data_IF_613435877135
#
_entry.id   IF_613435877135
#
_cell.length_a   1.000
_cell.length_b   1.000
_cell.length_c   1.000
_cell.angle_alpha   90.00
_cell.angle_beta   90.00
_cell.angle_gamma   90.00
#
_symmetry.space_group_name_H-M   'P 1'
#
loop_
_entity.id
_entity.type
_entity.pdbx_description
1 polymer ?
#
# COMPACT_ATOMS: atom_id res chain seq x y z
N UNK A 1 1.46 22.85 34.95
CA UNK A 1 1.06 22.19 33.82
C UNK A 1 0.97 22.93 32.32
N UNK A 2 2.60 22.19 31.75
CA UNK A 2 2.64 22.63 30.88
C UNK A 2 2.60 21.19 29.53
N UNK A 3 1.74 21.81 28.47
CA UNK A 3 1.85 20.84 27.50
C UNK A 3 3.03 20.64 26.75
N UNK A 4 3.57 19.62 26.50
CA UNK A 4 4.69 19.49 25.31
C UNK A 4 4.17 19.12 23.72
N UNK A 5 5.03 20.41 23.86
CA UNK A 5 5.13 21.15 22.51
C UNK A 5 5.29 19.55 21.29
N UNK A 6 4.75 18.95 20.64
CA UNK A 6 5.23 18.05 19.83
C UNK A 6 5.36 18.26 18.17
N UNK A 7 5.16 19.59 18.16
CA UNK A 7 5.58 19.90 16.41
C UNK A 7 7.25 19.68 16.16
N UNK A 8 7.99 19.07 16.62
CA UNK A 8 9.27 18.58 16.43
C UNK A 8 9.33 17.50 16.40
N UNK A 9 8.61 16.30 16.53
CA UNK A 9 8.82 15.02 15.97
C UNK A 9 8.69 14.68 15.04
N UNK A 10 8.25 15.57 14.10
CA UNK A 10 8.08 15.18 12.56
C UNK A 10 9.31 15.52 11.75
N UNK A 11 10.44 14.74 11.69
CA UNK A 11 12.17 14.83 10.69
C UNK A 11 11.05 15.35 10.05
N UNK A 12 11.67 17.13 9.25
CA UNK A 12 11.93 18.13 8.16
C UNK A 12 12.06 16.97 7.18
N UNK A 13 11.13 16.47 6.24
CA UNK A 13 11.11 16.08 5.11
C UNK A 13 10.60 17.35 4.32
N UNK A 14 11.31 18.33 4.89
CA UNK A 14 11.11 18.87 2.84
C UNK A 14 11.03 17.37 1.91
N UNK A 15 10.20 17.56 1.16
CA UNK A 15 9.99 16.96 -0.06
C UNK A 15 10.60 18.22 -0.90
N UNK A 16 11.96 17.20 -0.88
CA UNK A 16 12.67 18.47 -2.02
C UNK A 16 11.98 17.36 -3.13
N UNK A 17 11.53 18.20 -3.97
CA UNK A 17 10.55 18.29 -4.89
C UNK A 17 11.45 17.31 -6.01
N UNK A 18 11.79 16.10 -6.16
CA UNK A 18 12.63 15.38 -6.92
C UNK A 18 12.59 15.82 -8.00
N UNK A 19 13.75 16.38 -8.88
CA UNK A 19 13.83 17.24 -10.32
C UNK A 19 12.74 16.38 -11.04
N UNK A 20 12.41 16.80 -11.90
CA UNK A 20 11.61 15.87 -13.24
C UNK A 20 12.35 14.97 -13.82
N UNK A 21 13.79 14.90 -14.12
CA UNK A 21 14.76 13.99 -14.71
C UNK A 21 15.20 13.09 -13.98
N UNK A 22 15.01 13.01 -12.33
CA UNK A 22 15.02 12.22 -11.58
C UNK A 22 14.15 10.77 -11.76
N UNK A 23 12.70 10.89 -12.44
CA UNK A 23 11.73 10.46 -12.79
C UNK A 23 11.97 9.39 -14.04
N UNK A 24 11.79 7.67 -13.70
CA UNK A 24 11.40 7.21 -15.82
C UNK A 24 10.88 8.31 -16.87
N UNK A 25 10.25 8.71 -16.76
CA UNK A 25 9.53 10.03 -17.56
C UNK A 25 10.31 10.99 -18.46
N UNK A 26 11.39 11.47 -17.09
CA UNK A 26 12.29 12.13 -17.63
C UNK A 26 13.68 12.05 -18.55
N UNK A 27 14.12 10.48 -17.98
CA UNK A 27 14.89 9.75 -19.26
C UNK A 27 14.60 9.55 -20.51
N UNK A 28 12.88 9.13 -20.47
CA UNK A 28 12.75 8.70 -21.46
C UNK A 28 12.54 10.55 -22.36
N UNK A 29 12.40 11.39 -21.85
CA UNK A 29 12.32 13.07 -22.38
C UNK A 29 14.02 13.19 -23.07
N UNK A 30 14.87 13.08 -21.73
CA UNK A 30 16.64 12.93 -22.45
C UNK A 30 16.66 12.28 -23.39
N UNK A 31 16.33 10.85 -23.74
CA UNK A 31 16.78 10.14 -25.04
C UNK A 31 15.77 10.77 -26.22
N UNK A 32 14.68 11.62 -25.89
CA UNK A 32 14.22 11.66 -26.79
C UNK A 32 14.74 13.21 -27.94
N UNK A 33 15.10 13.90 -26.36
CA UNK A 33 16.08 14.91 -27.13
C UNK A 33 17.48 14.91 -27.54
N UNK A 34 18.36 13.69 -27.16
CA UNK A 34 19.20 12.94 -27.86
C UNK A 34 19.35 12.61 -29.27
N UNK A 35 17.85 11.55 -29.36
CA UNK A 35 17.88 10.93 -30.72
C UNK A 35 17.41 12.55 -31.76
N UNK A 36 16.45 13.28 -31.26
CA UNK A 36 16.36 14.20 -32.31
C UNK A 36 17.77 15.62 -32.47
N UNK A 37 18.17 15.87 -31.43
CA UNK A 37 19.90 15.92 -31.48
C UNK A 37 20.27 15.26 -32.72
N UNK A 38 20.91 14.30 -32.63
CA UNK A 38 21.42 12.98 -33.27
C UNK A 38 20.56 12.92 -34.81
N UNK A 39 19.34 13.36 -34.96
CA UNK A 39 18.90 13.43 -36.16
C UNK A 39 19.21 14.86 -37.03
N UNK A 40 18.86 16.05 -35.77
CA UNK A 40 19.70 17.28 -36.01
C UNK A 40 20.83 17.35 -37.22
N UNK A 41 21.81 16.74 -36.06
CA UNK A 41 23.09 16.56 -36.97
C UNK A 41 23.35 15.44 -38.25
N UNK A 42 22.47 14.43 -38.52
CA UNK A 42 23.04 13.71 -39.55
C UNK A 42 22.08 14.74 -40.70
N UNK A 43 20.99 15.17 -40.71
CA UNK A 43 20.91 15.97 -41.63
C UNK A 43 21.65 17.68 -41.92
N UNK A 44 23.09 17.85 -40.95
CA UNK A 44 23.02 19.15 -40.63
C UNK A 44 23.80 19.74 -42.38
N UNK A 45 24.29 18.42 -43.18
CA UNK A 45 24.99 18.72 -44.55
C UNK A 45 23.76 19.32 -45.47
N UNK A 46 22.67 18.47 -45.36
CA UNK A 46 21.85 19.12 -45.84
C UNK A 46 20.81 20.72 -46.02
N UNK A 47 20.86 21.14 -44.32
CA UNK A 47 20.60 22.04 -43.83
C UNK A 47 21.74 23.09 -44.14
N UNK A 48 23.27 22.69 -43.78
CA UNK A 48 24.22 23.97 -44.94
C UNK A 48 24.04 23.64 -46.05
N UNK A 49 23.84 23.32 -46.85
CA UNK A 49 23.40 23.45 -48.41
C UNK A 49 22.15 24.34 -48.65
N UNK A 50 21.35 24.05 -47.65
CA UNK A 50 19.73 25.02 -47.98
C UNK A 50 20.53 26.32 -47.22
N UNK A 51 21.04 26.53 -46.64
CA UNK A 51 21.41 27.84 -45.93
C UNK A 51 22.49 28.45 -47.05
N UNK A 52 23.51 28.11 -47.62
CA UNK A 52 24.30 28.45 -48.97
C UNK A 52 23.36 28.41 -49.99
N UNK A 53 22.39 28.29 -50.38
CA UNK A 53 21.55 29.02 -51.74
C UNK A 53 20.47 29.78 -51.22
N UNK A 54 20.26 29.90 -49.75
CA UNK A 54 19.23 30.95 -49.61
C UNK A 54 19.83 32.43 -49.28
N UNK A 55 21.39 32.44 -48.86
CA UNK A 55 22.32 33.34 -48.79
C UNK A 55 22.86 33.79 -49.78
N UNK A 56 22.36 33.13 -50.98
CA UNK A 56 22.65 34.22 -53.19
C UNK A 56 21.81 34.50 -52.92
N UNK A 57 20.67 35.10 -52.08
CA UNK A 57 19.60 35.80 -53.00
C UNK A 57 18.87 36.52 -51.20
N UNK A 58 19.49 38.03 -51.25
CA UNK A 58 19.16 39.05 -50.54
C UNK A 58 17.58 39.12 -49.80
N UNK A 59 16.74 39.09 -50.79
CA UNK A 59 15.43 39.04 -50.26
C UNK A 59 14.73 37.52 -49.80
N UNK A 60 15.85 36.49 -49.66
CA UNK A 60 15.68 35.13 -49.12
C UNK A 60 16.55 35.13 -47.71
N UNK A 61 17.63 36.10 -48.16
CA UNK A 61 18.46 36.06 -46.46
C UNK A 61 18.01 37.02 -45.57
N UNK A 62 16.95 37.97 -45.94
CA UNK A 62 16.25 38.72 -45.41
C UNK A 62 15.13 38.08 -44.43
N UNK A 63 14.78 37.06 -45.26
CA UNK A 63 13.12 36.21 -44.64
C UNK A 63 14.22 35.34 -43.53
N UNK A 64 15.27 35.01 -43.93
CA UNK A 64 15.66 33.59 -42.74
C UNK A 64 16.13 34.81 -41.77
N UNK A 65 16.78 35.75 -41.74
CA UNK A 65 17.12 36.61 -40.42
C UNK A 65 16.11 36.95 -39.85
N UNK A 66 14.70 37.05 -40.41
CA UNK A 66 13.40 37.68 -39.99
C UNK A 66 12.90 36.50 -39.12
N UNK A 67 13.09 34.73 -39.63
CA UNK A 67 12.94 33.73 -38.78
C UNK A 67 13.96 33.20 -37.50
N UNK A 68 15.09 33.48 -38.15
CA UNK A 68 16.55 33.13 -37.00
C UNK A 68 15.93 34.49 -35.66
N UNK A 69 15.63 35.26 -35.92
CA UNK A 69 15.27 36.54 -34.78
C UNK A 69 14.13 36.20 -34.23
N UNK A 70 13.06 35.15 -34.72
CA UNK A 70 12.19 35.13 -34.17
C UNK A 70 12.06 33.66 -33.60
N UNK A 71 13.15 32.55 -34.05
CA UNK A 71 13.63 31.60 -32.77
C UNK A 71 14.03 31.68 -31.83
N UNK A 72 15.31 32.71 -32.06
CA UNK A 72 15.43 33.26 -31.06
C UNK A 72 14.76 34.17 -29.58
N UNK A 73 13.69 34.37 -29.99
CA UNK A 73 12.89 35.50 -29.60
C UNK A 73 12.21 34.67 -28.86
N UNK A 74 11.43 33.55 -29.47
CA UNK A 74 11.05 32.37 -28.59
C UNK A 74 11.78 31.61 -27.91
N UNK A 75 13.20 31.35 -28.18
CA UNK A 75 13.71 30.57 -27.26
C UNK A 75 14.18 31.44 -26.24
N UNK A 76 14.29 32.80 -25.80
CA UNK A 76 14.75 33.61 -24.73
C UNK A 76 13.81 34.16 -24.12
N UNK A 77 12.54 34.34 -24.69
CA UNK A 77 11.18 34.84 -23.69
C UNK A 77 11.22 33.25 -23.08
N UNK A 78 11.20 33.86 -20.96
CA UNK A 78 11.00 33.02 -20.09
C UNK A 78 9.82 32.14 -20.11
N UNK A 79 8.63 32.93 -21.18
CA UNK A 79 7.26 32.84 -19.88
C UNK A 79 6.99 31.54 -21.62
N UNK A 80 7.48 31.85 -22.70
CA UNK A 80 7.73 30.42 -24.03
C UNK A 80 8.16 29.35 -23.71
N UNK A 81 9.56 29.63 -23.04
CA UNK A 81 10.00 28.33 -22.71
C UNK A 81 9.63 27.94 -21.27
N UNK A 82 8.83 28.42 -20.43
CA UNK A 82 8.42 27.77 -19.39
C UNK A 82 6.99 27.00 -19.96
N UNK A 83 6.46 27.67 -20.86
CA UNK A 83 4.98 26.51 -21.71
C UNK A 83 5.70 25.92 -22.69
N UNK A 84 6.59 25.86 -22.74
CA UNK A 84 7.24 24.74 -23.83
C UNK A 84 7.51 23.51 -23.14
N UNK A 85 7.91 23.79 -21.61
CA UNK A 85 8.07 22.84 -20.57
C UNK A 85 7.11 22.13 -19.83
N UNK A 86 5.85 22.72 -19.77
CA UNK A 86 4.86 22.58 -19.16
C UNK A 86 4.16 21.53 -20.51
N UNK A 87 4.36 21.83 -21.48
CA UNK A 87 3.67 20.93 -23.02
C UNK A 87 4.38 19.56 -23.41
N UNK A 88 5.76 19.97 -22.63
CA UNK A 88 6.43 18.66 -23.00
C UNK A 88 6.50 17.83 -21.73
N UNK A 89 6.30 18.27 -20.30
CA UNK A 89 5.80 17.53 -19.54
C UNK A 89 4.40 16.77 -19.92
N UNK A 90 3.43 17.90 -19.88
CA UNK A 90 1.98 16.89 -20.42
C UNK A 90 2.24 16.13 -21.50
N UNK A 91 3.11 15.87 -22.49
CA UNK A 91 3.27 14.97 -23.42
C UNK A 91 3.53 13.52 -22.89
N UNK A 92 5.41 14.09 -22.11
CA UNK A 92 5.60 13.33 -21.27
C UNK A 92 4.82 12.02 -20.68
N UNK A 93 4.12 12.88 -19.83
CA UNK A 93 3.23 12.55 -19.41
C UNK A 93 2.07 11.27 -19.89
N UNK A 94 1.98 12.14 -20.95
CA UNK A 94 0.75 11.03 -21.66
C UNK A 94 1.32 9.99 -22.76
N UNK A 95 2.62 10.29 -23.08
CA UNK A 95 3.47 9.20 -23.51
C UNK A 95 3.70 8.24 -22.70
N UNK A 96 4.67 7.98 -21.44
CA UNK A 96 4.84 7.63 -20.90
C UNK A 96 3.89 6.73 -19.98
N UNK A 97 2.80 7.15 -19.50
CA UNK A 97 1.24 6.42 -19.97
C UNK A 97 0.95 5.42 -20.40
N UNK A 98 1.19 5.56 -21.97
CA UNK A 98 1.11 4.84 -23.05
C UNK A 98 2.26 3.43 -22.97
N UNK A 99 3.09 3.59 -21.82
CA UNK A 99 4.02 2.52 -21.73
C UNK A 99 3.88 1.58 -20.55
N UNK A 100 3.19 2.07 -19.66
CA UNK A 100 2.83 1.36 -18.30
C UNK A 100 1.16 0.84 -18.26
N UNK A 101 0.49 0.28 -18.60
CA UNK A 101 -0.65 -0.60 -18.99
C UNK A 101 -1.28 0.78 -17.88
N UNK A 102 -2.23 1.39 -19.25
CA UNK A 102 -3.43 2.13 -18.41
C UNK A 102 -4.60 2.14 -18.34
N UNK A 103 -4.81 0.76 -17.05
CA UNK A 103 -5.92 0.42 -17.13
C UNK A 103 -5.98 0.80 -15.65
N UNK A 104 -6.74 1.68 -15.06
CA UNK A 104 -6.76 1.81 -13.35
C UNK A 104 -7.55 0.31 -12.94
N UNK A 105 -8.42 -0.50 -13.43
CA UNK A 105 -8.98 -1.55 -12.82
C UNK A 105 -8.09 -3.03 -13.18
N UNK A 106 -6.98 -2.88 -14.11
CA UNK A 106 -6.38 -3.93 -14.05
C UNK A 106 -5.18 -3.44 -13.26
N UNK A 107 -4.41 -2.85 -12.90
CA UNK A 107 -3.48 -2.36 -11.47
C UNK A 107 -4.32 -3.23 -9.88
N UNK A 108 -5.46 -2.12 -9.87
CA UNK A 108 -6.65 -2.90 -8.84
C UNK A 108 -6.14 -4.24 -8.79
N UNK A 109 -6.39 -4.80 -9.69
CA UNK A 109 -6.90 -6.60 -9.70
C UNK A 109 -5.56 -7.36 -9.58
N UNK A 110 -4.22 -6.64 -10.00
CA UNK A 110 -3.22 -7.56 -9.74
C UNK A 110 -2.99 -6.79 -8.19
N UNK A 111 -2.93 -6.24 -7.47
CA UNK A 111 -2.88 -5.67 -6.66
C UNK A 111 -4.14 -6.91 -4.90
N UNK A 112 -4.95 -6.94 -5.83
CA UNK A 112 -5.90 -7.42 -5.36
C UNK A 112 -5.41 -8.94 -5.36
N UNK A 113 -4.78 -9.86 -6.36
CA UNK A 113 -4.48 -10.43 -6.43
C UNK A 113 -2.91 -11.17 -5.59
N UNK A 114 -2.13 -9.93 -5.65
CA UNK A 114 -0.76 -9.86 -4.59
C UNK A 114 -1.30 -9.79 -3.06
N UNK A 115 -2.59 -9.62 -2.72
CA UNK A 115 -2.95 -9.69 -1.48
C UNK A 115 -3.38 -10.48 -1.05
N UNK A 116 -4.55 -11.37 -1.72
CA UNK A 116 -4.53 -12.29 -1.71
C UNK A 116 -3.66 -13.73 -1.52
N UNK A 117 -2.53 -14.12 -2.14
CA UNK A 117 -1.37 -14.48 -2.00
C UNK A 117 -0.88 -14.42 -0.69
N UNK A 118 -0.41 -13.47 -0.23
CA UNK A 118 0.17 -12.70 0.67
C UNK A 118 -0.91 -13.35 2.07
N UNK A 119 -2.22 -13.16 1.97
CA UNK A 119 -3.83 -13.86 2.44
C UNK A 119 -3.18 -15.06 3.10
N UNK A 120 -3.28 -15.96 2.15
CA UNK A 120 -3.01 -17.51 2.23
C UNK A 120 -1.50 -17.87 2.69
N UNK A 121 -0.65 -16.95 2.50
CA UNK A 121 1.02 -17.40 2.89
C UNK A 121 0.84 -17.00 4.76
N UNK A 122 -0.15 -16.11 4.88
CA UNK A 122 -0.22 -15.62 5.97
C UNK A 122 -1.08 -16.95 6.91
N UNK A 123 -1.72 -17.05 6.48
CA UNK A 123 -2.59 -18.23 6.60
C UNK A 123 -2.09 -19.08 7.31
N UNK A 124 -1.26 -19.38 5.86
CA UNK A 124 -0.14 -21.15 6.26
C UNK A 124 0.78 -21.09 7.60
N UNK A 125 0.99 -19.28 8.28
CA UNK A 125 2.46 -19.15 9.30
C UNK A 125 1.62 -19.29 10.18
N UNK A 126 0.06 -18.65 10.38
CA UNK A 126 -0.68 -18.52 11.40
C UNK A 126 -1.16 -19.85 12.08
N UNK A 127 -1.28 -20.75 10.82
CA UNK A 127 -1.73 -22.27 10.88
C UNK A 127 -0.27 -22.94 11.72
N UNK A 128 0.96 -22.86 11.64
CA UNK A 128 2.22 -22.99 11.61
C UNK A 128 2.43 -22.67 13.50
N UNK A 129 2.21 -21.35 13.82
CA UNK A 129 2.20 -20.74 14.79
C UNK A 129 1.32 -21.61 15.88
N UNK A 130 0.22 -21.47 15.48
CA UNK A 130 -1.15 -22.71 16.46
C UNK A 130 -0.59 -23.50 17.37
N UNK A 131 0.13 -24.32 15.66
CA UNK A 131 0.76 -25.48 16.50
C UNK A 131 1.67 -26.23 17.22
N UNK A 132 2.67 -24.86 16.78
CA UNK A 132 3.90 -24.73 17.82
C UNK A 132 3.35 -24.43 19.42
N UNK A 133 2.18 -23.66 19.20
CA UNK A 133 1.63 -23.09 20.63
C UNK A 133 0.98 -24.02 21.65
N UNK A 134 0.30 -25.11 20.90
CA UNK A 134 0.16 -26.70 21.06
C UNK A 134 1.09 -27.37 21.58
N UNK A 135 1.96 -27.27 20.88
CA UNK A 135 3.21 -28.22 21.25
C UNK A 135 3.66 -27.68 22.36
N UNK A 136 3.89 -26.24 22.68
CA UNK A 136 4.56 -25.90 23.78
C UNK A 136 3.84 -25.93 24.67
N UNK A 137 2.21 -25.33 24.82
CA UNK A 137 1.25 -25.44 26.01
C UNK A 137 1.81 -27.03 26.41
N UNK A 138 1.67 -27.82 25.39
CA UNK A 138 1.89 -29.23 26.05
C UNK A 138 3.09 -29.96 26.82
N UNK A 139 3.92 -29.21 26.24
CA UNK A 139 5.26 -29.87 26.98
C UNK A 139 5.12 -28.34 28.51
N UNK A 140 4.55 -27.26 28.54
CA UNK A 140 4.79 -26.79 29.90
C UNK A 140 3.84 -27.96 30.80
N UNK A 141 2.95 -28.24 30.36
CA UNK A 141 2.06 -29.18 31.48
C UNK A 141 2.41 -30.40 31.50
N UNK A 142 2.97 -30.96 30.89
CA UNK A 142 3.97 -32.68 30.81
C UNK A 142 5.15 -31.91 31.98
N UNK A 143 5.91 -31.16 31.61
CA UNK A 143 6.58 -30.17 32.60
C UNK A 143 5.91 -29.97 33.93
N UNK A 144 4.92 -29.56 34.52
CA UNK A 144 4.12 -29.21 35.48
C UNK A 144 3.72 -30.60 36.02
N UNK A 145 3.59 -31.85 35.49
CA UNK A 145 3.29 -32.80 36.04
C UNK A 145 4.23 -33.45 36.47
N UNK A 146 5.63 -33.39 35.99
CA UNK A 146 6.99 -33.98 36.18
C UNK A 146 7.21 -33.98 37.51
N UNK A 147 7.52 -32.08 37.26
CA UNK A 147 7.67 -31.15 38.80
C UNK A 147 6.91 -31.96 40.12
N UNK A 148 5.29 -32.24 39.86
CA UNK A 148 4.33 -32.28 40.76
C UNK A 148 5.38 -34.16 41.12
N UNK A 149 5.34 -34.78 40.52
CA UNK A 149 5.82 -36.04 40.68
C UNK A 149 7.25 -36.47 41.25
N UNK A 150 8.50 -35.63 40.82
CA UNK A 150 9.71 -35.52 41.31
C UNK A 150 9.81 -34.89 42.53
N UNK A 151 8.86 -33.42 42.87
CA UNK A 151 9.09 -33.29 44.65
C UNK A 151 8.05 -34.26 44.76
N UNK A 152 7.09 -35.07 44.97
CA UNK A 152 6.57 -36.09 45.50
C UNK A 152 7.28 -37.23 46.09
N UNK A 153 8.45 -37.75 45.02
CA UNK A 153 9.24 -38.66 44.96
C UNK A 153 10.27 -37.99 46.29
N UNK A 154 10.73 -37.02 45.81
CA UNK A 154 11.95 -36.23 46.78
C UNK A 154 11.23 -36.09 48.40
N UNK A 155 9.92 -35.77 48.78
CA UNK A 155 9.19 -35.65 49.90
C UNK A 155 9.10 -37.19 50.55
N UNK A 156 9.04 -37.96 49.38
CA UNK A 156 9.00 -39.65 50.05
C UNK A 156 10.07 -40.37 50.12
N UNK A 157 11.00 -39.68 49.60
CA UNK A 157 13.26 -40.33 49.70
C UNK A 157 13.57 -39.51 51.54
N UNK A 158 12.71 -38.40 51.26
CA UNK A 158 13.43 -37.26 52.47
C UNK A 158 12.28 -38.22 53.83
N UNK A 159 11.17 -38.67 53.66
CA UNK A 159 10.93 -39.02 54.75
C UNK A 159 11.44 -39.94 55.24
N UNK A 160 12.29 -41.11 54.45
CA UNK A 160 12.80 -42.23 54.67
C UNK A 160 14.51 -42.10 54.87
N UNK A 161 14.62 -41.19 55.17
CA UNK A 161 16.29 -40.43 55.45
C UNK A 161 17.41 -41.58 56.33
N UNK A 162 16.79 -42.74 56.99
CA UNK A 162 17.38 -43.11 57.83
C UNK A 162 17.86 -44.85 57.28
N UNK A 163 17.69 -44.70 55.69
CA UNK A 163 17.79 -45.67 54.74
C UNK A 163 19.09 -45.15 53.89
N UNK A 164 20.32 -46.25 53.92
CA UNK A 164 21.24 -45.28 52.84
C UNK A 164 21.15 -44.78 51.63
N UNK A 165 20.99 -44.18 50.91
CA UNK A 165 21.17 -43.76 49.18
C UNK A 165 20.01 -42.51 49.25
N UNK A 166 18.87 -42.70 50.13
CA UNK A 166 17.53 -41.67 50.21
C UNK A 166 17.64 -40.55 49.98
N UNK A 167 19.09 -40.47 50.86
CA UNK A 167 19.51 -38.81 50.88
C UNK A 167 19.77 -38.24 49.67
N UNK A 168 20.69 -38.81 48.75
CA UNK A 168 20.97 -38.80 47.60
C UNK A 168 19.60 -38.21 46.65
N UNK A 169 18.88 -39.34 46.64
CA UNK A 169 17.73 -39.63 45.75
C UNK A 169 17.09 -38.41 45.58
N UNK A 170 16.81 -38.23 47.25
CA UNK A 170 15.70 -36.78 47.50
C UNK A 170 16.58 -35.63 47.10
N UNK A 171 17.72 -35.45 47.08
CA UNK A 171 18.42 -33.96 46.44
C UNK A 171 18.51 -34.03 44.77
N UNK A 172 18.58 -35.15 44.41
CA UNK A 172 18.55 -35.64 42.86
C UNK A 172 17.31 -35.08 42.57
N UNK A 173 16.06 -35.79 42.93
CA UNK A 173 14.86 -35.65 42.62
C UNK A 173 14.45 -34.20 42.74
N UNK A 174 15.03 -33.53 43.95
CA UNK A 174 14.72 -32.01 43.72
C UNK A 174 15.36 -31.56 42.84
N UNK A 175 16.15 -31.70 42.64
CA UNK A 175 17.40 -30.73 41.19
C UNK A 175 16.53 -30.96 40.08
N UNK A 176 16.22 -32.02 39.66
CA UNK A 176 15.31 -32.22 38.72
C UNK A 176 14.32 -31.41 38.73
N UNK A 177 13.47 -32.06 39.32
CA UNK A 177 12.06 -30.69 39.52
C UNK A 177 12.59 -29.20 39.37
N UNK A 178 13.68 -28.91 40.42
CA UNK A 178 13.98 -27.56 40.26
C UNK A 178 14.20 -26.93 38.85
N UNK A 179 15.07 -27.87 37.86
CA UNK A 179 15.61 -27.51 36.62
C UNK A 179 14.60 -27.87 35.73
N UNK A 180 13.23 -28.24 36.15
CA UNK A 180 12.00 -28.32 35.27
C UNK A 180 10.60 -27.44 35.75
N UNK A 181 10.97 -26.71 36.37
CA UNK A 181 10.73 -25.34 36.97
C UNK A 181 11.42 -24.46 36.16
N UNK A 182 12.56 -24.03 36.22
CA UNK A 182 13.59 -23.04 35.44
C UNK A 182 13.47 -23.44 33.95
N UNK A 183 13.01 -24.22 33.34
CA UNK A 183 12.41 -24.66 32.18
C UNK A 183 11.11 -23.72 32.10
N UNK A 184 9.90 -24.24 32.85
CA UNK A 184 8.68 -23.63 32.78
C UNK A 184 8.77 -22.01 33.03
N UNK A 185 9.46 -21.89 33.72
CA UNK A 185 9.70 -20.20 33.60
C UNK A 185 10.34 -19.34 33.03
N UNK A 186 10.95 -20.15 31.72
CA UNK A 186 11.29 -19.46 30.60
C UNK A 186 10.92 -20.04 29.43
N UNK A 187 9.56 -20.99 29.25
CA UNK A 187 8.79 -21.31 28.19
C UNK A 187 7.54 -20.41 28.52
N UNK A 188 6.94 -19.94 29.59
CA UNK A 188 5.97 -19.25 29.83
C UNK A 188 6.06 -17.84 29.03
N UNK A 189 6.90 -16.92 29.15
CA UNK A 189 7.31 -15.74 28.42
C UNK A 189 7.23 -15.98 27.01
N UNK A 190 7.59 -17.12 26.51
CA UNK A 190 7.19 -17.43 25.10
C UNK A 190 6.26 -17.93 24.86
N UNK A 191 5.40 -18.39 25.69
CA UNK A 191 3.90 -18.92 25.43
C UNK A 191 3.23 -17.54 25.03
N UNK A 192 3.21 -16.75 26.17
CA UNK A 192 2.46 -15.64 25.81
C UNK A 192 2.71 -15.12 24.57
N UNK A 193 3.98 -14.24 24.58
CA UNK A 193 4.25 -13.67 23.19
C UNK A 193 4.18 -14.33 22.18
N UNK A 194 4.09 -15.69 22.50
CA UNK A 194 3.41 -16.36 20.58
C UNK A 194 1.45 -16.56 20.76
N UNK A 195 0.64 -16.15 22.04
CA UNK A 195 -0.35 -15.73 21.74
C UNK A 195 -1.04 -14.56 21.47
N UNK A 196 -0.04 -13.72 21.86
CA UNK A 196 0.06 -11.93 21.45
C UNK A 196 0.05 -12.07 19.52
N UNK A 197 1.05 -12.65 19.19
CA UNK A 197 1.52 -12.61 17.53
C UNK A 197 0.38 -13.11 17.03
N UNK A 198 -0.14 -14.60 17.50
CA UNK A 198 -0.87 -15.25 16.84
C UNK A 198 -2.28 -14.68 16.73
N UNK A 199 -2.94 -13.86 17.83
CA UNK A 199 -3.75 -13.57 18.04
C UNK A 199 -3.87 -11.95 16.61
N UNK A 200 -2.65 -11.31 17.02
CA UNK A 200 -2.21 -10.24 15.81
C UNK A 200 -2.97 -10.43 14.26
N UNK A 201 -2.10 -11.70 14.23
CA UNK A 201 -2.34 -11.89 12.57
C UNK A 201 -3.04 -13.05 12.99
N UNK A 202 -3.80 -13.31 13.21
CA UNK A 202 -5.34 -13.61 12.70
C UNK A 202 -6.61 -12.69 12.88
N UNK A 203 -6.05 -11.51 13.25
CA UNK A 203 -7.13 -10.14 13.24
C UNK A 203 -6.57 -9.40 12.41
N UNK A 204 -5.19 -9.44 11.93
CA UNK A 204 -4.92 -8.54 10.55
C UNK A 204 -5.32 -9.15 8.86
N UNK A 205 -5.15 -10.93 9.55
CA UNK A 205 -5.63 -12.09 8.43
C UNK A 205 -7.51 -12.11 7.94
N UNK A 206 -7.71 -11.93 9.07
CA UNK A 206 -9.42 -11.51 8.83
C UNK A 206 -9.87 -10.19 8.41
N UNK A 207 -9.39 -8.86 8.78
CA UNK A 207 -9.59 -8.05 7.98
C UNK A 207 -8.88 -7.78 6.28
N UNK A 208 -8.18 -8.12 6.14
CA UNK A 208 -7.52 -8.51 4.94
C UNK A 208 -8.62 -9.22 4.01
N UNK A 209 -8.81 -10.72 4.47
CA UNK A 209 -9.95 -10.88 3.98
C UNK A 209 -11.31 -10.19 3.50
N UNK A 210 -11.57 -9.34 4.53
CA UNK A 210 -12.49 -8.26 4.17
C UNK A 210 -12.10 -7.23 3.67
N UNK A 211 -11.33 -6.56 3.26
CA UNK A 211 -11.03 -5.53 2.65
C UNK A 211 -10.72 -6.11 1.14
N UNK A 212 -9.83 -6.95 0.87
CA UNK A 212 -10.04 -7.92 -0.31
C UNK A 212 -11.14 -7.89 -0.69
N UNK A 213 -12.53 -8.85 -0.26
CA UNK A 213 -13.49 -9.25 -0.76
C UNK A 213 -14.26 -7.85 -1.34
N UNK A 214 -13.72 -6.91 0.05
CA UNK A 214 -15.13 -5.37 -0.88
C UNK A 214 -14.34 -4.98 -1.83
N UNK A 215 -13.31 -4.79 -1.85
CA UNK A 215 -12.14 -3.45 -3.09
C UNK A 215 -12.51 -4.58 -4.13
N UNK A 216 -12.41 -6.17 -4.33
CA UNK A 216 -12.82 -7.04 -5.49
C UNK A 216 -13.83 -6.61 -5.99
N UNK A 217 -15.09 -6.39 -5.03
CA UNK A 217 -16.85 -5.86 -5.29
C UNK A 217 -16.54 -4.54 -6.02
N UNK A 218 -15.74 -3.89 -5.40
CA UNK A 218 -16.06 -2.01 -5.80
C UNK A 218 -15.42 -2.25 -7.22
N UNK A 219 -14.41 -3.17 -7.18
CA UNK A 219 -13.45 -2.94 -8.72
C UNK A 219 -14.37 -3.44 -9.82
N UNK A 220 -14.82 -4.84 -9.56
CA UNK A 220 -16.41 -5.36 -10.35
C UNK A 220 -16.88 -4.39 -10.58
N UNK A 221 -17.96 -3.67 -9.58
CA UNK A 221 -18.83 -2.28 -9.81
C UNK A 221 -18.37 -1.64 -11.07
N UNK A 222 -16.74 -0.83 -10.73
CA UNK A 222 -16.32 0.47 -11.97
C UNK A 222 -16.09 -0.26 -13.14
N UNK A 223 -15.47 -1.73 -13.35
CA UNK A 223 -15.71 -2.72 -14.77
C UNK A 223 -16.68 -2.25 -15.32
N UNK A 224 -17.48 -2.60 -14.63
CA UNK A 224 -18.86 -2.65 -15.43
C UNK A 224 -20.02 -1.24 -15.77
N UNK A 225 -19.23 -0.26 -14.55
CA UNK A 225 -19.73 0.97 -15.08
C UNK A 225 -18.63 1.41 -16.52
N UNK A 226 -17.35 1.23 -16.10
CA UNK A 226 -16.77 1.69 -17.37
C UNK A 226 -16.83 1.17 -18.58
N UNK A 227 -17.13 -0.12 -18.72
CA UNK A 227 -18.01 -1.13 -19.76
C UNK A 227 -18.81 0.12 -20.56
N UNK A 228 -20.25 0.01 -19.53
CA UNK A 228 -21.51 0.90 -20.21
C UNK A 228 -20.92 2.03 -20.23
N UNK A 229 -20.35 3.17 -19.45
CA UNK A 229 -19.60 4.58 -19.88
C UNK A 229 -19.09 4.33 -21.32
N UNK A 230 -18.73 3.52 -21.51
CA UNK A 230 -17.87 3.14 -23.05
C UNK A 230 -18.64 3.09 -24.03
N UNK A 231 -19.56 1.71 -23.92
CA UNK A 231 -20.04 1.50 -25.02
C UNK A 231 -21.40 2.40 -24.80
N UNK A 232 -21.79 2.97 -24.33
CA UNK A 232 -23.34 4.03 -24.14
C UNK A 232 -22.27 5.46 -24.35
N UNK A 233 -21.01 6.10 -24.14
CA UNK A 233 -20.62 6.72 -25.23
C UNK A 233 -20.69 7.48 -26.36
N UNK A 234 -20.86 6.27 -27.27
CA UNK A 234 -21.17 6.06 -29.15
C UNK A 234 -22.41 6.46 -29.06
N UNK A 235 -23.48 5.83 -28.16
CA UNK A 235 -25.03 6.56 -28.26
C UNK A 235 -25.02 7.41 -27.84
N UNK A 236 -24.72 8.25 -26.89
CA UNK A 236 -24.82 9.56 -25.60
C UNK A 236 -24.12 10.66 -26.73
N UNK A 237 -22.56 10.52 -27.14
CA UNK A 237 -22.06 11.25 -28.29
C UNK A 237 -23.07 11.66 -29.51
N UNK A 238 -24.43 10.61 -29.97
CA UNK A 238 -25.18 11.04 -30.60
C UNK A 238 -26.13 11.85 -30.62
N UNK A 239 -26.83 10.99 -29.31
CA UNK A 239 -27.99 12.12 -29.10
C UNK A 239 -27.77 13.81 -27.96
N UNK A 240 -26.37 13.67 -27.58
CA UNK A 240 -25.68 15.11 -27.02
C UNK A 240 -25.71 15.83 -28.48
N UNK A 241 -24.67 15.47 -29.63
CA UNK A 241 -24.80 16.55 -30.81
C UNK A 241 -25.89 16.86 -31.31
N UNK A 242 -26.95 16.24 -31.24
CA UNK A 242 -28.16 16.59 -31.35
C UNK A 242 -28.93 17.55 -31.11
N UNK A 243 -28.61 17.74 -29.03
CA UNK A 243 -29.92 18.08 -28.54
C UNK A 243 -29.15 19.52 -27.63
N UNK A 244 -27.65 18.96 -27.21
CA UNK A 244 -26.77 20.83 -26.96
C UNK A 244 -25.87 20.23 -26.16
N UNK A 245 -24.60 21.38 -27.00
CA UNK A 245 -23.51 21.43 -27.21
C UNK A 245 -22.95 21.89 -25.48
N UNK A 246 -22.05 20.26 -25.06
CA UNK A 246 -20.53 20.35 -24.20
C UNK A 246 -20.28 18.98 -24.06
N UNK A 247 -19.23 18.38 -24.81
CA UNK A 247 -18.88 17.25 -24.77
C UNK A 247 -18.12 16.81 -23.51
N UNK A 248 -18.32 16.94 -22.43
CA UNK A 248 -17.37 16.95 -21.66
C UNK A 248 -17.26 15.85 -19.92
N UNK A 249 -18.28 14.98 -20.47
CA UNK A 249 -18.79 14.04 -19.04
C UNK A 249 -17.77 12.69 -18.86
N UNK A 250 -16.99 12.47 -20.35
CA UNK A 250 -16.01 11.45 -20.32
C UNK A 250 -14.97 12.47 -19.49
N UNK A 251 -14.72 13.73 -19.00
CA UNK A 251 -13.18 13.75 -18.14
C UNK A 251 -13.75 13.67 -16.90
N UNK A 252 -15.04 14.04 -16.58
CA UNK A 252 -15.12 13.71 -15.13
C UNK A 252 -15.06 12.11 -14.59
N UNK A 253 -15.08 11.06 -15.82
CA UNK A 253 -15.68 10.02 -15.33
C UNK A 253 -14.03 9.19 -15.14
N UNK A 254 -13.35 9.67 -15.54
CA UNK A 254 -11.83 9.26 -16.19
C UNK A 254 -11.20 10.24 -14.71
N UNK A 255 -11.86 11.28 -14.46
CA UNK A 255 -10.98 12.01 -12.83
C UNK A 255 -11.44 11.39 -11.84
N UNK A 256 -13.12 10.80 -11.45
CA UNK A 256 -13.49 10.06 -10.71
C UNK A 256 -12.66 8.97 -10.43
N UNK A 257 -12.78 7.98 -11.70
CA UNK A 257 -11.80 6.71 -11.83
C UNK A 257 -10.06 6.88 -11.26
N UNK A 258 -9.38 7.91 -11.25
CA UNK A 258 -8.23 7.94 -11.08
C UNK A 258 -8.75 8.37 -8.95
N UNK A 259 -9.21 9.14 -8.79
CA UNK A 259 -9.41 9.61 -7.62
C UNK A 259 -9.56 8.33 -6.70
N UNK A 260 -10.69 7.30 -7.17
CA UNK A 260 -10.79 6.24 -6.74
C UNK A 260 -9.78 5.40 -6.62
N UNK A 261 -8.69 4.86 -7.79
CA UNK A 261 -7.91 4.73 -7.71
C UNK A 261 -6.89 4.82 -6.69
N UNK A 262 -6.76 6.14 -6.46
CA UNK A 262 -5.80 6.40 -5.37
C UNK A 262 -6.32 5.90 -3.89
N UNK A 263 -7.39 5.76 -3.56
CA UNK A 263 -7.75 5.92 -2.72
C UNK A 263 -7.63 4.35 -2.36
N UNK A 264 -8.32 3.37 -3.23
CA UNK A 264 -8.36 2.17 -3.01
C UNK A 264 -6.73 1.64 -3.32
N UNK A 265 -5.89 2.13 -4.02
CA UNK A 265 -3.94 1.93 -4.30
C UNK A 265 -3.85 2.11 -2.09
N UNK A 266 -4.04 3.13 -2.08
CA UNK A 266 -3.51 3.68 -0.26
C UNK A 266 -4.58 2.26 0.32
N UNK A 267 -5.37 2.27 0.56
CA UNK A 267 -5.88 0.81 1.40
C UNK A 267 -5.29 -0.32 1.33
N UNK A 268 -4.82 -0.63 -0.23
CA UNK A 268 -4.34 -2.01 -0.39
C UNK A 268 -3.10 -2.23 -0.02
N UNK A 269 -2.36 -0.33 -0.21
CA UNK A 269 -1.24 -0.54 0.37
C UNK A 269 -1.11 -0.74 2.07
N UNK A 270 -1.46 0.43 2.53
CA UNK A 270 -1.70 -0.07 3.89
C UNK A 270 -1.93 -1.28 4.27
N UNK A 271 -3.05 -1.98 3.89
CA UNK A 271 -3.22 -3.69 4.24
C UNK A 271 -1.57 -4.36 4.05
N UNK A 272 -0.97 -4.10 2.88
CA UNK A 272 0.13 -5.36 2.63
C UNK A 272 0.97 -4.39 3.67
N UNK A 273 1.50 -3.53 3.73
CA UNK A 273 2.24 -3.16 4.88
C UNK A 273 1.66 -3.84 6.21
N UNK A 274 0.79 -3.52 6.78
CA UNK A 274 0.29 -4.73 7.92
C UNK A 274 0.35 -6.28 7.67
N UNK A 275 0.27 -6.69 6.47
CA UNK A 275 0.54 -8.59 6.25
C UNK A 275 1.63 -8.51 6.38
N UNK A 276 2.50 -7.49 6.09
CA UNK A 276 4.07 -7.60 5.90
C UNK A 276 5.16 -7.68 7.13
N UNK A 277 4.68 -6.67 7.90
CA UNK A 277 4.81 -6.15 9.21
C UNK A 277 4.47 -7.26 10.18
N UNK A 278 3.38 -7.76 9.93
CA UNK A 278 2.87 -9.39 10.45
C UNK A 278 3.63 -10.88 10.32
N UNK A 279 4.50 -10.79 9.48
CA UNK A 279 4.89 -11.70 8.64
C UNK A 279 6.49 -11.59 9.42
N UNK A 280 7.14 -10.44 9.15
CA UNK A 280 8.05 -9.91 9.89
C UNK A 280 8.27 -10.30 11.23
N UNK A 281 7.27 -9.73 11.97
CA UNK A 281 7.16 -9.46 13.61
C UNK A 281 7.68 -11.53 14.30
N UNK A 282 7.00 -12.51 13.44
CA UNK A 282 7.61 -13.54 13.20
C UNK A 282 9.49 -13.86 13.29
N UNK A 283 9.71 -13.20 12.60
CA UNK A 283 11.18 -13.23 12.38
C UNK A 283 12.04 -12.47 13.56
N UNK A 284 10.79 -11.61 13.95
CA UNK A 284 11.87 -10.77 14.91
C UNK A 284 11.60 -10.88 16.66
N UNK A 285 11.03 -12.04 16.75
CA UNK A 285 10.83 -12.31 18.32
C UNK A 285 11.74 -13.71 18.66
N UNK A 286 12.73 -12.68 18.61
CA UNK A 286 14.37 -13.69 19.55
C UNK A 286 13.87 -14.39 20.84
N UNK A 287 13.42 -15.42 20.42
CA UNK A 287 12.97 -16.42 21.08
C UNK A 287 13.67 -16.70 22.52
N UNK A 288 15.08 -15.97 22.81
CA UNK A 288 15.90 -16.53 23.30
C UNK A 288 15.82 -15.38 24.42
N UNK A 289 15.86 -13.75 24.24
CA UNK A 289 15.06 -13.23 25.60
C UNK A 289 13.78 -12.96 25.80
N UNK A 290 12.55 -13.37 25.38
CA UNK A 290 11.30 -12.96 25.74
C UNK A 290 10.91 -11.80 25.55
N UNK A 291 11.62 -10.55 25.42
CA UNK A 291 11.72 -9.39 25.71
C UNK A 291 10.97 -9.06 24.06
N UNK A 292 10.10 -8.48 23.90
CA UNK A 292 9.17 -7.67 22.45
C UNK A 292 10.51 -6.67 22.43
N UNK A 293 10.93 -7.63 21.28
CA UNK A 293 11.67 -5.91 20.17
C UNK A 293 11.11 -4.85 20.31
N UNK A 294 11.18 -3.71 20.43
CA UNK A 294 10.84 -2.69 20.33
C UNK A 294 9.84 -2.42 19.28
N UNK A 295 10.29 -2.98 17.95
CA UNK A 295 8.89 -3.18 16.72
C UNK A 295 7.87 -3.57 17.60
N UNK A 296 8.39 -4.77 18.31
CA UNK A 296 6.67 -5.91 18.48
C UNK A 296 5.88 -5.01 20.00
N UNK A 297 6.37 -4.09 20.56
CA UNK A 297 6.15 -2.84 21.06
C UNK A 297 5.26 -1.79 20.48
N UNK A 298 5.97 -1.17 19.47
CA UNK A 298 5.42 -0.01 18.52
C UNK A 298 4.15 -0.77 17.96
N UNK A 299 4.21 -2.29 17.28
CA UNK A 299 2.96 -3.11 16.96
C UNK A 299 1.78 -2.86 17.80
N UNK A 300 2.01 -3.76 19.24
CA UNK A 300 1.03 -3.90 19.95
C UNK A 300 0.56 -2.47 20.45
N UNK A 301 1.42 -1.13 20.54
CA UNK A 301 0.75 -0.13 20.79
C UNK A 301 -0.08 0.06 19.34
N UNK A 302 0.30 0.03 18.46
CA UNK A 302 -0.77 0.50 16.98
C UNK A 302 -1.66 -0.48 17.18
N UNK A 303 -1.87 -1.59 17.34
CA UNK A 303 -3.06 -1.98 17.67
C UNK A 303 -3.58 -2.10 19.01
N UNK A 304 -3.32 -1.70 19.88
CA UNK A 304 -3.76 -1.31 20.85
C UNK A 304 -4.64 0.26 20.95
N UNK A 305 -4.14 1.41 20.22
CA UNK A 305 -4.20 2.43 20.15
C UNK A 305 -5.10 2.82 18.50
N UNK A 306 -5.47 1.88 17.83
CA UNK A 306 -5.87 1.37 16.79
C UNK A 306 -5.30 2.36 15.52
N UNK A 307 -4.29 2.73 15.65
CA UNK A 307 -3.19 3.86 14.82
C UNK A 307 -3.02 2.61 13.51
N UNK A 308 -3.01 1.22 13.57
CA UNK A 308 -3.98 0.59 12.34
C UNK A 308 -5.56 0.83 12.15
N UNK A 309 -5.75 2.41 11.77
CA UNK A 309 -7.04 2.32 11.24
C UNK A 309 -7.57 1.20 10.10
N UNK A 310 -7.09 -0.02 10.41
CA UNK A 310 -8.17 -0.83 9.90
C UNK A 310 -9.87 -0.47 10.14
N UNK A 311 -10.44 0.50 9.01
CA UNK A 311 -11.26 0.75 8.99
C UNK A 311 -12.01 1.15 10.01
N UNK A 312 -11.98 2.50 10.54
CA UNK A 312 -13.38 3.15 11.41
C UNK A 312 -14.36 3.31 10.76
N UNK A 313 -15.08 2.02 10.10
CA UNK A 313 -16.46 1.48 9.17
C UNK A 313 -17.38 2.38 9.36
N UNK A 314 -17.34 4.29 10.09
CA UNK A 314 -18.40 5.39 10.56
C UNK A 314 -18.32 6.27 9.28
N UNK A 315 -16.93 6.78 8.81
CA UNK A 315 -16.60 7.39 8.14
C UNK A 315 -17.56 7.27 6.24
N UNK A 316 -18.57 7.33 6.37
CA UNK A 316 -18.86 7.58 5.00
C UNK A 316 -17.99 8.67 4.62
N UNK A 317 -17.65 7.88 3.34
CA UNK A 317 -17.12 9.30 2.64
C UNK A 317 -18.38 10.37 2.42
N UNK A 318 -18.06 11.79 3.19
CA UNK A 318 -18.46 13.42 2.92
C UNK A 318 -18.42 12.87 0.99
N UNK A 319 -18.98 12.36 0.41
CA UNK A 319 -19.35 12.65 -1.02
C UNK A 319 -20.45 13.79 -0.88
N UNK A 320 -19.66 14.80 -0.99
CA UNK A 320 -20.94 16.04 -1.24
C UNK A 320 -22.01 15.53 -1.62
N UNK A 321 -22.75 16.01 -0.86
CA UNK A 321 -24.36 15.72 -0.97
C UNK A 321 -24.88 16.35 -1.87
N UNK A 322 -25.08 15.72 -3.30
CA UNK A 322 -25.41 16.55 -4.41
C UNK A 322 -26.55 17.43 -3.94
N UNK A 323 -26.31 18.59 -3.55
CA UNK A 323 -27.53 19.59 -2.97
C UNK A 323 -28.53 20.07 -4.44
N UNK A 324 -29.39 19.04 -4.37
CA UNK A 324 -30.74 19.85 -5.41
C UNK A 324 -30.94 20.99 -5.96
N UNK A 325 -30.90 21.62 -6.56
CA UNK A 325 -30.89 22.87 -7.06
C UNK A 325 -32.73 23.40 -6.38
N UNK A 326 -32.72 24.19 -6.07
CA UNK A 326 -34.33 25.15 -5.45
C UNK A 326 -35.69 24.82 -6.45
N UNK A 327 -35.94 23.07 -6.10
CA UNK A 327 -37.40 23.24 -6.83
C UNK A 327 -37.69 22.25 -7.32
N UNK A 328 -36.68 20.72 -6.89
CA UNK A 328 -36.84 19.30 -7.00
C UNK A 328 -37.51 18.73 -5.69
N UNK A 329 -38.48 18.24 -5.37
CA UNK A 329 -38.90 17.74 -4.35
C UNK A 329 -38.39 16.29 -4.05
N UNK A 330 -37.38 15.81 -2.66
CA UNK A 330 -37.16 14.39 -2.91
C UNK A 330 -38.38 13.72 -2.76
N UNK A 331 -37.82 12.27 -3.29
CA UNK A 331 -38.98 11.23 -3.27
C UNK A 331 -38.41 10.61 -1.69
N UNK A 332 -39.24 10.30 -0.75
CA UNK A 332 -39.10 9.58 -0.11
C UNK A 332 -38.13 8.79 0.72
N UNK A 333 -37.31 8.36 1.12
CA UNK A 333 -36.47 7.12 1.27
C UNK A 333 -36.56 5.66 1.46
N UNK A 334 -37.76 5.60 1.95
CA UNK A 334 -38.24 4.34 2.48
C UNK A 334 -39.44 3.19 1.37
N UNK A 335 -39.44 3.48 0.24
CA UNK A 335 -40.39 2.85 -0.27
C UNK A 335 -39.96 2.20 -1.53
N UNK A 336 -38.56 1.21 -1.42
CA UNK A 336 -37.64 0.83 -2.31
C UNK A 336 -37.69 -0.68 -2.23
N UNK A 337 -37.90 -1.43 -0.83
CA UNK A 337 -37.25 -3.06 -0.61
C UNK A 337 -38.31 -3.76 0.09
N UNK A 338 -39.75 -3.38 -0.08
CA UNK A 338 -41.01 -4.18 0.41
C UNK A 338 -41.84 -4.96 -0.61
N UNK A 339 -41.44 -4.79 -1.99
CA UNK A 339 -41.98 -5.61 -3.08
C UNK A 339 -41.34 -6.44 -3.71
N UNK A 340 -40.41 -6.55 -3.23
CA UNK A 340 -39.30 -7.83 -3.69
C UNK A 340 -39.57 -9.55 -3.43
N UNK A 341 -40.58 -9.40 -2.58
CA UNK A 341 -40.98 -10.63 -1.97
C UNK A 341 -42.08 -10.96 -1.84
N UNK A 342 -43.14 -10.45 -2.39
CA UNK A 342 -44.44 -10.62 -2.62
C UNK A 342 -44.31 -11.34 -4.55
#
# INVERSE_FOLDING_TARGET
MATPDFSQIGGNSDVEKRSFWSRPEGILGLAVIVAAGGVGLYFFNEIVEFLIKVVSNTLQLGLLLGAVALLVFLLTSRDIRTGAFFLFKTLMRKMAGLIIQLDPIAILKIYIDDLKQKRQKMQGQIDTLAGQLVKLNKKINENNDLIKQKFAEANKASSMADRPGMKEASQLATIEGAGLQQMNEKLLPLQRNMKVVLAFMEKVNQSADYIIKETEIKVRLKEVEYKIVKESSSALRTAVSIFKGNPDKKFYFDESMEYIQDDMSQKLGEMKRAMDLSMDFINSVDVQNGILSDKGQAMLEAYNKGEFKLVQLDAQPDVPAFQPRPGEVNPPKDAGYRNLLE
#
